data_IF_495050501114
#
_entry.id   IF_495050501114
#
_cell.length_a   1.000
_cell.length_b   1.000
_cell.length_c   1.000
_cell.angle_alpha   90.00
_cell.angle_beta   90.00
_cell.angle_gamma   90.00
#
_symmetry.space_group_name_H-M   'P 1'
#
loop_
_entity.id
_entity.type
_entity.pdbx_description
1 polymer ?
#
# COMPACT_ATOMS: atom_id res chain seq x y z
N UNK A 1 1.78 -23.44 15.00
CA UNK A 1 2.16 -22.87 13.46
C UNK A 1 1.55 -21.26 14.02
N UNK A 2 2.44 -20.48 13.49
CA UNK A 2 2.03 -18.81 13.89
C UNK A 2 1.74 -18.40 12.77
N UNK A 3 0.80 -17.87 12.63
CA UNK A 3 -0.08 -17.06 11.89
C UNK A 3 0.59 -15.84 11.66
N UNK A 4 1.06 -15.14 10.67
CA UNK A 4 1.25 -13.88 9.94
C UNK A 4 -0.07 -12.79 9.57
N UNK A 5 -0.05 -11.82 10.03
CA UNK A 5 -1.30 -11.04 9.80
C UNK A 5 -0.95 -9.35 9.31
N UNK A 6 -1.50 -9.05 8.54
CA UNK A 6 -1.33 -7.41 8.50
C UNK A 6 -1.75 -6.61 9.99
N UNK A 7 -0.40 -5.54 10.01
CA UNK A 7 -0.31 -4.19 10.91
C UNK A 7 -2.29 -3.83 10.57
N UNK A 8 -2.68 -2.94 11.58
CA UNK A 8 -4.15 -2.41 11.75
C UNK A 8 -4.02 -1.46 10.38
N UNK A 9 -5.06 -1.66 9.76
CA UNK A 9 -4.90 -0.79 8.19
C UNK A 9 -4.80 0.73 8.55
N UNK A 10 -4.51 1.53 9.97
CA UNK A 10 -4.02 2.95 10.09
C UNK A 10 -3.02 2.98 10.36
N UNK A 11 -2.02 1.85 10.40
CA UNK A 11 -0.43 1.65 10.79
C UNK A 11 0.19 1.40 9.37
N UNK A 12 -0.61 0.38 8.75
CA UNK A 12 -0.42 0.01 6.78
C UNK A 12 -0.70 1.65 6.25
N UNK A 13 -1.74 2.13 6.06
CA UNK A 13 -2.01 3.40 5.12
C UNK A 13 -0.64 4.08 5.50
N UNK A 14 -0.59 4.49 7.06
CA UNK A 14 0.52 5.72 7.58
C UNK A 14 2.16 5.05 6.84
N UNK A 15 2.44 4.34 6.67
CA UNK A 15 3.93 3.34 6.40
C UNK A 15 3.35 3.55 4.62
N UNK A 16 2.59 3.25 4.21
CA UNK A 16 2.15 3.28 2.22
C UNK A 16 2.78 4.90 2.07
N UNK A 17 2.03 5.66 3.02
CA UNK A 17 2.16 7.11 2.88
C UNK A 17 3.53 7.65 2.63
N UNK A 18 4.35 7.33 4.13
CA UNK A 18 5.27 7.66 3.97
C UNK A 18 6.49 7.19 3.36
N UNK A 19 6.36 6.19 2.89
CA UNK A 19 7.37 5.46 1.91
C UNK A 19 7.03 6.26 0.13
N UNK A 20 6.21 5.85 0.26
CA UNK A 20 5.62 7.09 -0.97
C UNK A 20 6.10 8.87 -0.89
N UNK A 21 6.60 9.20 0.06
CA UNK A 21 6.95 10.71 0.62
C UNK A 21 8.34 9.92 0.46
N UNK A 22 9.23 9.33 0.90
CA UNK A 22 10.32 8.81 0.58
C UNK A 22 11.12 8.59 -0.30
N UNK A 23 10.14 8.17 -1.55
CA UNK A 23 10.41 7.47 -2.39
C UNK A 23 9.98 8.74 -3.64
N UNK A 24 9.52 9.80 -3.28
CA UNK A 24 9.09 10.83 -3.82
C UNK A 24 7.94 9.95 -5.24
N UNK A 25 7.43 9.14 -4.69
CA UNK A 25 6.18 8.76 -5.69
C UNK A 25 4.79 9.21 -5.74
N UNK A 26 4.48 9.98 -6.78
CA UNK A 26 3.00 10.63 -7.00
C UNK A 26 1.91 9.70 -7.02
N UNK A 27 1.18 10.68 -6.71
CA UNK A 27 -0.26 9.48 -6.42
C UNK A 27 -0.85 9.86 -8.01
N UNK A 28 -0.83 10.48 -8.92
CA UNK A 28 -1.64 10.22 -10.29
C UNK A 28 -0.08 9.12 -10.79
N UNK A 29 0.83 9.08 -11.05
CA UNK A 29 1.42 8.02 -11.39
C UNK A 29 1.21 6.51 -10.88
N UNK A 30 1.28 6.99 -9.08
CA UNK A 30 0.54 5.43 -8.80
C UNK A 30 -0.64 4.39 -9.51
N UNK A 31 -2.18 5.56 -9.67
CA UNK A 31 -2.95 5.59 -10.10
C UNK A 31 -2.76 5.28 -11.05
N UNK A 32 -1.90 5.55 -12.36
CA UNK A 32 -1.92 5.01 -13.92
C UNK A 32 -1.21 3.82 -13.60
N UNK A 33 -0.16 3.46 -12.85
CA UNK A 33 0.67 2.22 -12.75
C UNK A 33 -0.34 1.18 -12.34
N UNK A 34 -1.43 1.51 -11.31
CA UNK A 34 -2.25 0.39 -10.59
C UNK A 34 -3.77 0.14 -11.57
N UNK A 35 -3.84 1.35 -12.87
CA UNK A 35 -4.55 0.81 -13.87
C UNK A 35 -6.03 1.42 -12.82
N UNK A 36 -6.09 2.10 -12.34
CA UNK A 36 -7.39 3.01 -11.47
C UNK A 36 -7.51 3.95 -11.59
N UNK A 37 -8.72 4.97 -11.67
CA UNK A 37 -9.10 6.10 -11.74
C UNK A 37 -8.03 6.81 -10.14
N UNK A 38 -7.85 8.47 -10.23
CA UNK A 38 -7.56 8.74 -9.70
C UNK A 38 -8.14 8.93 -7.98
N UNK A 39 -9.85 9.59 -8.21
CA UNK A 39 -10.60 9.21 -7.15
C UNK A 39 -10.46 7.92 -6.23
N UNK A 40 -10.48 6.61 -7.41
CA UNK A 40 -10.33 5.19 -6.76
C UNK A 40 -9.29 4.75 -5.75
N UNK A 41 -8.00 5.44 -6.64
CA UNK A 41 -6.84 5.01 -5.78
C UNK A 41 -6.75 6.04 -4.70
N UNK A 42 -7.10 7.18 -4.15
CA UNK A 42 -7.42 7.43 -3.39
C UNK A 42 -8.04 6.74 -2.08
N UNK A 43 -8.92 6.24 -2.76
CA UNK A 43 -10.14 5.74 -1.56
C UNK A 43 -9.69 4.60 -1.31
N UNK A 44 -9.12 3.86 -2.11
CA UNK A 44 -8.80 2.73 -1.52
C UNK A 44 -7.18 3.26 -1.20
N UNK A 45 -6.35 3.72 -0.90
CA UNK A 45 -4.71 4.44 -0.31
C UNK A 45 -5.62 4.59 1.24
N UNK A 46 -6.75 5.40 1.21
CA UNK A 46 -7.18 5.55 3.21
C UNK A 46 -7.30 4.81 3.37
N UNK A 47 -8.14 3.47 2.66
CA UNK A 47 -8.70 2.60 3.21
C UNK A 47 -7.61 1.16 2.65
N UNK A 48 -6.72 1.02 2.58
CA UNK A 48 -5.72 0.00 2.33
C UNK A 48 -6.26 -1.76 1.88
N UNK A 49 -7.09 -1.99 2.92
CA UNK A 49 -7.23 -3.26 3.16
C UNK A 49 -8.44 -3.34 1.82
N UNK A 50 -8.85 -2.12 0.98
CA UNK A 50 -9.78 -2.46 0.16
C UNK A 50 -9.31 -2.48 -0.90
N UNK A 51 -7.60 -2.49 -1.50
CA UNK A 51 -6.93 -3.11 -2.37
C UNK A 51 -6.96 -4.72 -2.57
N UNK A 52 -7.49 -4.73 -4.14
CA UNK A 52 -6.87 -6.56 -4.19
C UNK A 52 -5.54 -6.35 -3.71
N UNK A 53 -5.09 -7.86 -3.43
CA UNK A 53 -3.91 -8.73 -3.11
C UNK A 53 -2.81 -7.66 -4.47
N UNK A 54 -3.28 -8.38 -5.53
CA UNK A 54 -2.47 -8.60 -6.50
C UNK A 54 -1.91 -6.47 -6.66
N UNK A 55 -2.90 -5.64 -6.52
CA UNK A 55 -2.90 -4.30 -6.80
C UNK A 55 -1.88 -3.67 -5.35
N UNK A 56 -2.14 -4.68 -4.02
CA UNK A 56 -1.04 -4.26 -2.96
C UNK A 56 -0.11 -4.37 -3.23
N UNK A 57 0.38 -5.60 -3.88
CA UNK A 57 1.93 -5.96 -4.45
C UNK A 57 2.04 -5.32 -5.33
N UNK A 58 1.54 -4.90 -6.29
CA UNK A 58 2.52 -3.82 -7.16
C UNK A 58 2.31 -2.45 -7.03
N UNK A 59 1.69 -2.18 -5.11
CA UNK A 59 1.99 -0.96 -5.01
C UNK A 59 3.09 -1.05 -4.34
N UNK A 60 3.49 -1.98 -3.25
CA UNK A 60 4.65 -2.06 -2.76
C UNK A 60 5.88 -2.05 -3.67
N UNK A 61 5.52 -2.66 -4.76
CA UNK A 61 6.72 -2.81 -5.78
C UNK A 61 7.13 -1.44 -6.05
N UNK A 62 5.98 -0.76 -6.50
CA UNK A 62 6.40 0.82 -7.43
C UNK A 62 6.89 1.60 -6.15
N UNK A 63 6.34 1.78 -4.48
CA UNK A 63 6.74 2.47 -3.77
C UNK A 63 8.25 2.02 -3.01
N UNK A 64 9.03 0.86 -3.47
CA UNK A 64 10.01 0.20 -2.79
C UNK A 64 9.72 -0.39 -2.15
N UNK A 65 8.56 -0.72 -1.40
CA UNK A 65 8.41 -1.29 0.29
C UNK A 65 8.52 -2.77 0.05
N UNK A 66 8.82 -3.27 1.12
CA UNK A 66 9.28 -5.09 1.65
C UNK A 66 7.47 -4.95 2.32
N UNK A 67 6.90 -5.78 1.65
CA UNK A 67 5.13 -5.82 1.94
C UNK A 67 5.83 -6.98 3.57
N UNK A 68 6.91 -7.10 4.00
CA UNK A 68 6.64 -7.53 5.37
C UNK A 68 6.66 -6.72 6.69
N UNK A 69 7.33 -5.01 6.29
CA UNK A 69 6.82 -3.84 6.66
C UNK A 69 5.68 -3.71 6.87
N UNK A 70 4.58 -4.08 6.46
CA UNK A 70 3.01 -4.50 6.58
C UNK A 70 2.70 -5.10 7.60
N UNK A 71 3.33 -6.25 8.29
CA UNK A 71 2.89 -7.18 8.49
C UNK A 71 3.46 -7.39 9.85
N UNK A 72 3.12 -7.92 11.12
CA UNK A 72 3.27 -8.15 12.45
C UNK A 72 3.71 -9.69 12.06
N UNK A 73 4.94 -9.59 12.81
CA UNK A 73 5.99 -10.64 13.21
C UNK A 73 5.94 -11.05 14.57
N UNK A 74 5.47 -12.59 14.53
CA UNK A 74 5.33 -13.52 15.95
C UNK A 74 6.74 -13.75 16.19
#
# INVERSE_FOLDING_TARGET
>A
MRFTQFKNQDDVRDTLILEMMKNKVRKNHLAKELGLSYPTMLAKLDSPFSFKVSELLLLCEIVELDINELLIKY
#
